data_IF_148847739019
#
_entry.id   IF_148847739019
#
_cell.length_a   1.000
_cell.length_b   1.000
_cell.length_c   1.000
_cell.angle_alpha   90.00
_cell.angle_beta   90.00
_cell.angle_gamma   90.00
#
_symmetry.space_group_name_H-M   'P 1'
#
loop_
_entity.id
_entity.type
_entity.pdbx_description
1 polymer ?
#
# COMPACT_ATOMS: atom_id res chain seq x y z
N UNK A 1 10.87 -3.17 13.47
CA UNK A 1 9.52 -3.95 12.67
C UNK A 1 9.63 -4.26 11.19
N UNK A 2 9.62 -2.91 10.36
CA UNK A 2 9.60 -2.94 8.89
C UNK A 2 11.15 -3.56 8.78
N UNK A 3 12.17 -3.45 8.82
CA UNK A 3 13.63 -3.44 8.98
C UNK A 3 13.45 -5.23 8.88
N UNK A 4 12.82 -5.56 9.95
CA UNK A 4 13.22 -6.93 10.16
C UNK A 4 11.98 -7.82 9.99
N UNK A 5 11.13 -7.58 8.65
CA UNK A 5 10.45 -7.62 8.30
C UNK A 5 8.86 -8.57 8.86
N UNK A 6 8.55 -7.57 9.97
CA UNK A 6 7.79 -8.37 10.90
C UNK A 6 5.90 -7.44 10.65
N UNK A 7 6.49 -7.34 9.60
CA UNK A 7 5.06 -6.22 8.77
C UNK A 7 4.28 -7.25 7.78
N UNK A 8 3.40 -7.56 7.40
CA UNK A 8 2.73 -8.28 6.34
C UNK A 8 1.31 -7.95 5.64
N UNK A 9 1.47 -7.95 4.54
CA UNK A 9 0.20 -7.53 3.74
C UNK A 9 -0.27 -8.58 3.35
N UNK A 10 -1.77 -8.55 3.33
CA UNK A 10 -2.26 -10.03 2.64
C UNK A 10 -3.34 -9.61 1.65
N UNK A 11 -2.68 -9.58 0.48
CA UNK A 11 -3.27 -9.62 -0.77
C UNK A 11 -4.75 -9.92 -1.10
N UNK A 12 -5.19 -10.83 -0.06
CA UNK A 12 -6.92 -11.22 -0.50
C UNK A 12 -7.81 -10.01 -0.18
N UNK A 13 -7.41 -9.32 0.95
CA UNK A 13 -8.61 -7.83 1.26
C UNK A 13 -7.86 -6.99 1.03
N UNK A 14 -6.36 -6.46 1.10
CA UNK A 14 -5.68 -5.68 0.83
C UNK A 14 -5.57 -5.03 -0.43
N UNK A 15 -6.42 -3.66 -0.68
CA UNK A 15 -5.22 -2.92 -1.74
C UNK A 15 -3.95 -2.23 -2.21
N UNK A 16 -3.64 -2.59 -3.19
CA UNK A 16 -1.79 -1.76 -3.66
C UNK A 16 -2.08 -0.45 -3.25
N UNK A 17 -0.43 0.23 -3.17
CA UNK A 17 -0.70 1.40 -2.74
C UNK A 17 -1.34 2.66 -3.95
N UNK A 18 -2.38 3.23 -3.15
CA UNK A 18 -3.19 4.16 -3.94
C UNK A 18 -2.98 5.42 -3.95
N UNK A 19 -2.08 5.57 -2.18
CA UNK A 19 -2.21 7.19 -2.01
C UNK A 19 -1.41 8.15 -3.23
N UNK A 20 -1.65 9.48 -3.51
CA UNK A 20 -1.35 10.14 -3.83
C UNK A 20 0.05 10.55 -3.51
N UNK A 21 0.96 11.35 -3.79
CA UNK A 21 1.90 11.95 -3.57
C UNK A 21 1.35 13.20 -2.73
N UNK A 22 0.34 14.02 -2.28
CA UNK A 22 -0.20 14.82 -1.84
C UNK A 22 -0.60 14.08 -0.27
N UNK A 23 -1.65 13.41 -1.11
CA UNK A 23 -1.62 12.71 0.71
C UNK A 23 -0.79 11.94 1.35
N UNK A 24 0.41 11.59 0.88
CA UNK A 24 1.65 11.28 1.22
C UNK A 24 2.51 12.31 2.20
N UNK A 25 2.41 13.33 1.34
CA UNK A 25 2.92 15.04 1.63
C UNK A 25 2.23 14.94 3.23
N UNK A 26 0.74 15.75 3.03
CA UNK A 26 -0.22 15.97 3.97
C UNK A 26 0.17 14.95 5.42
N UNK A 27 0.25 13.77 5.26
CA UNK A 27 0.20 12.88 6.60
C UNK A 27 1.92 13.03 7.43
N UNK A 28 3.01 13.30 6.20
CA UNK A 28 4.10 13.76 6.50
C UNK A 28 4.25 14.77 7.49
N UNK A 29 3.51 16.05 7.28
CA UNK A 29 3.01 17.07 7.30
C UNK A 29 2.24 17.33 8.78
N UNK A 30 1.07 16.63 8.83
CA UNK A 30 0.79 16.09 9.95
C UNK A 30 1.58 15.49 11.25
N UNK A 31 2.71 14.83 10.99
CA UNK A 31 3.42 13.96 11.79
C UNK A 31 4.23 15.30 12.12
N UNK A 32 4.86 16.01 11.42
CA UNK A 32 5.34 17.13 11.85
C UNK A 32 4.95 18.33 12.55
N UNK A 33 3.80 18.69 12.10
CA UNK A 33 2.93 19.94 13.37
C UNK A 33 2.36 18.54 14.04
N UNK A 34 2.86 17.39 14.78
CA UNK A 34 2.30 16.82 16.11
C UNK A 34 0.52 16.89 15.75
N UNK A 35 -0.16 16.92 15.02
CA UNK A 35 -1.56 16.71 14.66
C UNK A 35 -2.08 15.27 15.31
N UNK A 36 -2.87 14.79 15.58
CA UNK A 36 -3.26 13.11 15.76
C UNK A 36 -3.42 12.31 14.26
N UNK A 37 -2.58 11.51 14.15
CA UNK A 37 -3.21 10.76 12.99
C UNK A 37 -3.34 9.18 13.58
N UNK A 38 -4.49 8.81 12.86
CA UNK A 38 -5.44 7.68 13.43
C UNK A 38 -4.59 6.64 13.35
N UNK A 39 -5.09 5.33 14.56
CA UNK A 39 -4.27 4.35 15.26
C UNK A 39 -4.00 3.43 14.20
N UNK A 40 -2.86 2.48 13.71
CA UNK A 40 -2.69 1.65 12.69
C UNK A 40 -3.11 0.46 13.88
N UNK A 41 -3.85 -0.27 12.80
CA UNK A 41 -4.73 -1.61 13.17
C UNK A 41 -3.57 -2.91 12.74
N UNK A 42 -3.02 -3.66 14.01
CA UNK A 42 -2.34 -4.89 13.13
C UNK A 42 -2.98 -6.46 13.99
N UNK A 43 -2.61 -7.42 13.06
CA UNK A 43 -3.45 -9.06 13.68
C UNK A 43 -2.19 -9.39 14.14
N UNK A 44 -1.73 -10.26 15.21
CA UNK A 44 -1.18 -11.41 15.34
C UNK A 44 -1.41 -12.79 15.79
N UNK A 45 -0.74 -13.41 14.39
CA UNK A 45 -1.00 -14.86 14.38
C UNK A 45 -0.33 -15.77 15.27
N UNK A 46 -1.11 -16.64 15.99
CA UNK A 46 -0.43 -17.85 16.85
C UNK A 46 0.63 -18.16 16.39
N UNK A 47 0.60 -18.76 15.35
CA UNK A 47 1.73 -19.27 14.91
C UNK A 47 2.75 -18.86 14.45
N UNK A 48 3.02 -17.64 14.36
CA UNK A 48 4.26 -16.99 14.04
C UNK A 48 3.93 -15.59 15.18
N UNK A 49 4.90 -15.84 16.45
CA UNK A 49 5.04 -14.39 17.56
C UNK A 49 5.84 -13.39 16.73
N UNK A 50 5.12 -12.47 16.73
CA UNK A 50 6.04 -10.96 16.69
C UNK A 50 6.03 -10.98 14.96
N UNK A 51 5.50 -11.49 14.25
CA UNK A 51 4.81 -11.12 13.03
C UNK A 51 3.37 -10.61 13.17
N UNK A 52 2.86 -9.46 12.27
CA UNK A 52 2.06 -8.46 11.77
C UNK A 52 1.45 -8.53 11.13
N UNK A 53 0.35 -9.15 10.80
CA UNK A 53 -0.74 -8.32 9.70
C UNK A 53 -0.95 -7.06 9.57
N UNK A 54 -1.04 -6.46 8.71
CA UNK A 54 -1.92 -4.97 8.71
C UNK A 54 -2.96 -5.23 8.12
N UNK A 55 -3.97 -5.01 9.53
CA UNK A 55 -5.45 -4.29 8.77
C UNK A 55 -6.06 -3.21 8.39
N UNK A 56 -4.96 -2.33 9.28
CA UNK A 56 -5.34 -0.80 8.76
C UNK A 56 -4.21 0.03 9.10
N UNK A 57 -4.31 0.80 7.97
CA UNK A 57 -2.62 1.81 8.06
C UNK A 57 -1.58 1.58 7.04
N UNK A 58 -2.13 0.70 5.75
CA UNK A 58 -1.03 -0.12 5.22
C UNK A 58 -0.07 1.58 3.91
N UNK A 59 -1.63 2.02 3.66
CA UNK A 59 -0.76 3.62 3.39
C UNK A 59 0.01 4.72 3.72
N UNK A 60 -0.59 4.91 5.25
CA UNK A 60 0.41 5.61 6.48
C UNK A 60 1.93 5.10 6.68
N UNK A 61 1.79 3.73 6.85
CA UNK A 61 3.23 3.20 7.21
C UNK A 61 4.09 3.00 5.93
N UNK A 62 3.86 3.15 4.71
CA UNK A 62 3.95 3.23 3.84
C UNK A 62 4.89 4.54 3.39
N UNK A 63 3.90 5.51 3.46
CA UNK A 63 4.36 6.96 3.47
C UNK A 63 5.61 7.52 4.66
N UNK A 64 5.30 7.10 5.47
CA UNK A 64 6.46 6.93 6.45
C UNK A 64 7.29 6.45 5.82
N UNK A 65 7.51 5.39 5.93
CA UNK A 65 9.17 4.54 5.42
C UNK A 65 9.43 5.46 4.29
N UNK A 66 8.48 5.42 3.03
CA UNK A 66 9.07 6.19 1.88
C UNK A 66 9.42 7.54 1.50
N UNK A 67 9.13 7.92 2.66
CA UNK A 67 9.71 9.32 3.19
C UNK A 67 10.90 9.55 3.90
N UNK A 68 11.13 8.57 5.14
CA UNK A 68 12.29 8.15 5.56
C UNK A 68 13.68 8.08 4.57
N UNK A 69 13.07 6.88 3.78
CA UNK A 69 14.14 6.32 2.60
C UNK A 69 14.28 7.48 1.22
N UNK A 70 13.26 8.42 1.22
CA UNK A 70 13.73 9.91 0.13
C UNK A 70 13.42 9.42 -1.16
N UNK A 71 12.04 8.78 -0.95
CA UNK A 71 11.40 8.23 -2.54
C UNK A 71 10.54 9.23 -2.67
N UNK A 72 10.21 10.42 -2.11
CA UNK A 72 9.73 11.53 -2.37
C UNK A 72 10.13 12.99 -1.73
N UNK A 73 9.60 13.73 -1.59
CA UNK A 73 9.63 15.23 -1.15
C UNK A 73 8.57 15.65 -0.40
N UNK A 74 8.80 16.90 0.92
CA UNK A 74 7.72 17.61 1.10
C UNK A 74 7.07 18.47 -0.41
N UNK A 75 6.15 19.27 -0.03
CA UNK A 75 5.61 19.92 -0.75
C UNK A 75 6.45 21.49 -1.64
N UNK A 76 7.36 21.71 -0.26
CA UNK A 76 8.74 22.62 -0.80
C UNK A 76 9.76 21.97 -1.11
N UNK A 77 9.74 20.66 -1.45
CA UNK A 77 11.05 19.99 -2.07
C UNK A 77 12.16 19.63 -1.43
N UNK A 78 11.65 19.57 0.08
CA UNK A 78 13.20 19.08 0.74
C UNK A 78 12.37 17.24 1.27
N UNK A 79 13.89 16.81 1.38
CA UNK A 79 13.53 15.17 1.76
C UNK A 79 14.38 15.09 2.82
N UNK A 80 14.01 13.71 3.65
CA UNK A 80 14.10 13.67 4.51
C UNK A 80 15.97 13.45 5.10
N UNK A 81 16.19 13.85 6.51
CA UNK A 81 17.85 13.93 6.77
C UNK A 81 18.19 12.42 6.71
N UNK A 82 18.36 11.31 5.76
CA UNK A 82 18.51 10.08 6.47
C UNK A 82 19.64 9.90 7.28
N UNK A 83 20.75 10.79 7.64
CA UNK A 83 22.06 10.71 8.45
C UNK A 83 21.60 11.01 9.90
N UNK A 84 20.25 11.65 9.91
CA UNK A 84 19.90 11.31 11.46
C UNK A 84 19.07 10.43 11.56
N UNK A 85 19.13 9.41 11.51
CA UNK A 85 18.41 8.05 11.31
C UNK A 85 19.14 6.69 11.02
N UNK A 86 19.93 6.22 12.18
CA UNK A 86 21.38 4.94 12.08
C UNK A 86 21.05 4.31 11.17
N UNK A 87 19.70 3.67 11.28
CA UNK A 87 18.49 2.68 10.95
C UNK A 87 18.69 2.73 9.29
N UNK A 88 17.99 3.83 8.50
CA UNK A 88 17.85 4.33 7.45
C UNK A 88 19.34 4.30 6.38
N UNK A 89 19.97 5.07 7.71
CA UNK A 89 21.73 5.26 7.19
C UNK A 89 22.43 3.86 6.63
N UNK A 90 22.57 2.82 7.62
CA UNK A 90 23.07 1.63 7.30
C UNK A 90 22.37 0.97 6.15
N UNK A 91 21.05 0.93 6.12
CA UNK A 91 20.10 0.72 5.01
C UNK A 91 20.78 1.11 3.33
N UNK A 92 20.56 2.44 3.60
CA UNK A 92 21.06 3.47 2.21
C UNK A 92 22.47 2.66 1.90
N UNK A 93 23.15 2.92 2.95
CA UNK A 93 25.17 2.18 3.20
C UNK A 93 25.10 1.15 2.05
N UNK A 94 23.93 0.29 2.86
CA UNK A 94 24.21 -1.22 1.96
C UNK A 94 23.14 -1.32 0.64
N UNK A 95 23.08 -0.61 0.45
CA UNK A 95 22.28 -0.42 -1.39
C UNK A 95 20.93 -0.55 -1.11
N UNK A 96 20.16 -0.81 -0.07
CA UNK A 96 18.47 -1.29 -0.17
C UNK A 96 17.97 -0.33 -0.52
N UNK A 97 17.88 1.05 -0.87
CA UNK A 97 17.36 1.73 -1.73
C UNK A 97 17.81 3.00 -1.83
N UNK A 98 16.97 3.85 -2.64
CA UNK A 98 18.30 4.61 -3.16
C UNK A 98 17.06 6.18 -3.58
N UNK A 99 17.71 6.99 -2.37
CA UNK A 99 16.74 8.51 -2.29
C UNK A 99 17.17 8.91 -4.14
N UNK A 100 16.19 10.06 -3.71
CA UNK A 100 16.01 11.13 -4.96
C UNK A 100 16.91 12.30 -5.07
N UNK A 101 17.00 12.20 -3.40
CA UNK A 101 17.96 13.83 -3.16
C UNK A 101 18.28 13.64 -1.84
N UNK A 102 19.61 14.25 -1.58
CA UNK A 102 19.63 14.56 -0.51
C UNK A 102 21.00 16.21 -0.18
N UNK A 103 20.41 16.72 -1.50
CA UNK A 103 20.83 18.70 -1.31
C UNK A 103 20.08 19.50 -0.41
N UNK A 104 18.55 19.23 -0.70
CA UNK A 104 17.41 19.87 0.30
C UNK A 104 16.83 19.18 1.47
N UNK A 105 16.96 18.90 2.53
CA UNK A 105 16.37 18.05 3.26
C UNK A 105 15.70 19.00 4.50
N UNK A 106 14.89 17.58 5.30
CA UNK A 106 14.35 18.91 6.48
C UNK A 106 15.68 19.07 7.63
N UNK A 107 15.61 20.31 8.56
CA UNK A 107 16.44 19.87 9.41
C UNK A 107 16.28 18.60 10.32
N UNK A 108 17.51 18.74 11.21
CA UNK A 108 17.42 17.62 12.70
C UNK A 108 16.41 17.79 13.58
N UNK A 109 15.80 19.16 13.93
CA UNK A 109 14.67 18.82 14.86
C UNK A 109 13.62 18.78 13.79
N UNK A 110 13.26 18.45 12.79
CA UNK A 110 12.18 17.92 11.81
C UNK A 110 12.55 16.28 12.08
N UNK A 111 13.42 15.97 11.34
CA UNK A 111 13.39 14.73 11.51
C UNK A 111 13.45 14.08 13.04
N UNK A 112 14.03 14.23 14.18
CA UNK A 112 13.72 14.48 15.57
C UNK A 112 12.08 14.29 15.96
N UNK A 113 11.82 15.26 15.52
CA UNK A 113 10.02 15.16 15.64
C UNK A 113 9.26 14.15 15.15
N UNK A 114 10.10 13.84 13.42
CA UNK A 114 8.91 12.56 12.82
C UNK A 114 9.64 11.36 13.51
N UNK A 115 10.77 10.99 14.29
CA UNK A 115 11.23 10.08 14.40
C UNK A 115 10.31 9.63 15.78
N UNK A 116 10.56 11.01 17.44
CA UNK A 116 9.80 10.87 18.05
C UNK A 116 7.90 10.78 17.81
N UNK A 117 7.84 10.55 17.01
CA UNK A 117 6.31 11.16 17.02
C UNK A 117 5.55 9.24 17.23
N UNK A 118 4.97 8.94 17.67
CA UNK A 118 3.99 8.36 18.31
C UNK A 118 3.01 7.95 18.15
N UNK A 119 3.02 6.87 16.89
CA UNK A 119 1.67 6.39 16.01
C UNK A 119 1.02 5.12 17.24
N UNK A 120 -0.24 5.37 17.70
CA UNK A 120 -1.14 4.38 18.36
C UNK A 120 -1.10 3.33 17.33
N UNK A 121 -0.51 1.92 17.72
CA UNK A 121 -1.00 1.23 17.57
C UNK A 121 -2.00 0.11 18.27
N UNK A 122 -3.12 -0.38 17.38
CA UNK A 122 -4.14 -1.26 18.06
C UNK A 122 -3.24 -3.11 17.14
N UNK A 123 -3.62 -3.82 18.41
CA UNK A 123 -3.05 -5.28 18.13
C UNK A 123 -3.87 -6.52 18.56
N UNK A 124 -4.57 -6.69 17.69
CA UNK A 124 -5.30 -8.21 17.72
C UNK A 124 -4.68 -9.32 17.81
N UNK A 125 -5.11 -9.61 19.46
CA UNK A 125 -3.95 -11.70 19.23
C UNK A 125 -4.64 -12.66 19.06
N UNK A 126 -4.32 -13.75 18.47
CA UNK A 126 -5.19 -14.65 18.29
C UNK A 126 -5.99 -14.78 17.82
N UNK A 127 -6.42 -13.54 17.01
CA UNK A 127 -7.52 -13.34 16.01
C UNK A 127 -7.40 -14.55 14.63
N UNK A 128 -8.53 -14.97 14.70
CA UNK A 128 -9.00 -15.58 13.58
C UNK A 128 -9.18 -14.94 12.49
N UNK A 129 -8.50 -15.51 10.74
CA UNK A 129 -8.66 -15.13 9.43
C UNK A 129 -10.13 -14.41 9.44
N UNK A 130 -10.96 -15.46 9.77
CA UNK A 130 -12.05 -14.80 9.89
C UNK A 130 -12.66 -13.05 10.45
N UNK A 131 -12.21 -12.75 11.72
CA UNK A 131 -12.44 -12.10 12.88
C UNK A 131 -11.39 -10.94 11.85
N UNK A 132 -10.32 -11.07 11.55
CA UNK A 132 -9.36 -9.75 10.72
C UNK A 132 -10.30 -9.31 9.43
N UNK A 133 -10.95 -10.86 8.92
CA UNK A 133 -11.71 -9.69 7.66
C UNK A 133 -12.73 -8.85 8.26
N UNK A 134 -13.87 -9.69 9.42
CA UNK A 134 -15.06 -8.54 9.48
C UNK A 134 -14.73 -7.50 10.10
N UNK A 135 -13.52 -7.31 10.96
CA UNK A 135 -13.06 -6.30 11.37
C UNK A 135 -12.55 -5.16 10.12
N UNK A 136 -11.71 -5.99 9.10
CA UNK A 136 -11.03 -5.20 7.92
C UNK A 136 -12.81 -4.23 7.48
N UNK A 137 -13.70 -4.82 7.14
CA UNK A 137 -14.85 -5.02 6.28
C UNK A 137 -15.56 -3.88 6.92
N UNK A 138 -14.99 -3.59 8.65
CA UNK A 138 -16.17 -2.52 9.14
C UNK A 138 -15.36 -1.84 9.23
N UNK A 139 -13.88 -1.55 9.39
CA UNK A 139 -13.28 -0.23 9.24
C UNK A 139 -14.00 0.44 7.56
N UNK A 140 -13.26 -0.17 6.62
CA UNK A 140 -13.66 0.10 5.56
C UNK A 140 -14.86 0.61 5.02
N UNK A 141 -15.94 0.22 5.54
CA UNK A 141 -17.05 0.14 4.83
C UNK A 141 -17.42 1.62 5.82
N UNK A 142 -17.20 1.98 6.60
CA UNK A 142 -17.49 3.21 7.08
C UNK A 142 -16.50 4.79 6.32
N UNK A 143 -15.64 4.08 6.27
CA UNK A 143 -14.49 5.04 5.27
C UNK A 143 -15.04 5.75 4.49
N UNK A 144 -13.44 5.96 3.10
CA UNK A 144 -13.12 5.86 2.19
C UNK A 144 -13.64 5.05 1.19
N UNK A 145 -14.64 4.89 0.24
CA UNK A 145 -14.99 3.77 -1.10
C UNK A 145 -14.42 2.72 -1.56
N UNK A 146 -14.49 2.08 -0.66
CA UNK A 146 -14.11 0.33 -1.40
C UNK A 146 -14.79 0.50 -2.60
N UNK A 147 -14.12 0.47 -4.16
CA UNK A 147 -14.19 -0.44 -4.92
C UNK A 147 -15.36 -1.15 -5.33
N UNK A 148 -16.58 -1.17 -6.06
CA UNK A 148 -17.43 -2.53 -5.67
C UNK A 148 -16.86 -3.74 -6.13
N UNK A 149 -15.77 -4.05 -7.00
CA UNK A 149 -14.90 -5.29 -6.72
C UNK A 149 -14.11 -5.28 -5.34
N UNK A 150 -13.43 -4.61 -4.60
CA UNK A 150 -12.54 -4.64 -3.18
C UNK A 150 -13.76 -4.81 -2.55
N UNK A 151 -15.03 -4.27 -2.65
CA UNK A 151 -16.49 -4.58 -1.62
C UNK A 151 -16.89 -6.49 -2.01
N UNK A 152 -16.80 -6.88 -3.07
CA UNK A 152 -16.77 -8.34 -3.96
C UNK A 152 -16.02 -9.18 -3.11
N UNK A 153 -14.71 -8.47 -3.01
CA UNK A 153 -13.59 -9.66 -2.47
C UNK A 153 -13.29 -9.71 -1.03
N UNK A 154 -13.79 -8.83 0.15
CA UNK A 154 -13.74 -8.54 1.42
C UNK A 154 -14.92 -9.41 1.62
N UNK A 155 -15.95 -9.17 0.99
CA UNK A 155 -17.52 -9.87 1.77
C UNK A 155 -17.86 -11.46 1.14
N UNK A 156 -16.67 -11.94 0.04
CA UNK A 156 -17.24 -12.81 -0.81
C UNK A 156 -15.46 -13.48 -1.29
N UNK A 157 -15.03 -14.16 -0.16
CA UNK A 157 -13.94 -15.00 -0.56
C UNK A 157 -14.50 -16.47 -2.05
N UNK A 158 -14.35 -16.07 -2.86
CA UNK A 158 -14.60 -17.52 -3.66
C UNK A 158 -13.79 -18.08 -4.59
N UNK A 159 -13.95 -18.94 -5.48
CA UNK A 159 -13.19 -19.86 -6.29
C UNK A 159 -13.40 -18.59 -7.61
N UNK A 160 -14.49 -17.41 -7.86
CA UNK A 160 -14.57 -17.04 -8.61
C UNK A 160 -13.96 -15.61 -8.50
N UNK A 161 -13.95 -15.26 -7.46
CA UNK A 161 -13.06 -14.28 -6.77
C UNK A 161 -11.47 -14.09 -6.93
N UNK A 162 -11.14 -15.20 -6.65
CA UNK A 162 -9.63 -15.50 -6.83
C UNK A 162 -9.12 -16.01 -8.35
N UNK A 163 -10.13 -16.54 -9.19
CA UNK A 163 -9.97 -16.70 -10.35
C UNK A 163 -9.80 -15.12 -11.22
N UNK A 164 -10.67 -14.29 -11.00
CA UNK A 164 -10.84 -12.70 -11.33
C UNK A 164 -9.22 -11.88 -10.22
N UNK A 165 -9.10 -12.12 -9.63
CA UNK A 165 -7.64 -11.54 -9.12
C UNK A 165 -6.24 -12.27 -9.32
N UNK A 166 -5.99 -13.11 -9.86
CA UNK A 166 -5.30 -14.17 -10.46
C UNK A 166 -5.05 -13.53 -11.89
N UNK A 167 -6.34 -13.45 -12.41
CA UNK A 167 -6.03 -13.15 -14.04
C UNK A 167 -5.66 -11.79 -13.80
N UNK A 168 -6.06 -10.90 -13.35
CA UNK A 168 -5.59 -9.28 -13.13
C UNK A 168 -4.26 -9.19 -13.24
N UNK A 169 -3.95 -10.22 -12.10
CA UNK A 169 -2.31 -9.98 -11.88
C UNK A 169 -1.68 -10.44 -12.94
N UNK A 170 -1.83 -11.39 -13.43
CA UNK A 170 -1.21 -12.00 -14.99
C UNK A 170 -1.15 -10.85 -15.76
N UNK A 171 -2.47 -10.25 -16.16
CA UNK A 171 -2.82 -9.15 -16.83
C UNK A 171 -1.49 -8.30 -17.15
N UNK A 172 -1.21 -8.11 -15.65
CA UNK A 172 -0.76 -6.40 -15.13
C UNK A 172 0.64 -6.74 -15.24
N UNK A 173 1.21 -8.46 -14.83
CA UNK A 173 2.53 -8.68 -14.93
C UNK A 173 3.44 -8.82 -13.34
N UNK A 174 2.09 -8.74 -12.41
CA UNK A 174 2.66 -8.27 -10.64
C UNK A 174 1.96 -9.83 -9.96
N UNK A 175 2.34 -10.99 -10.80
CA UNK A 175 2.42 -11.88 -10.20
C UNK A 175 3.31 -11.44 -8.50
N UNK A 176 2.56 -11.75 -7.56
CA UNK A 176 2.76 -11.68 -5.94
C UNK A 176 1.86 -12.81 -5.38
N UNK A 177 2.82 -13.31 -4.20
CA UNK A 177 1.89 -14.08 -3.60
C UNK A 177 0.85 -13.46 -2.03
N UNK A 178 -0.01 -14.34 -1.96
CA UNK A 178 -1.63 -13.96 -1.03
C UNK A 178 -0.88 -13.49 -0.08
N UNK A 179 0.54 -13.39 0.55
CA UNK A 179 0.89 -12.47 1.62
C UNK A 179 2.17 -12.64 1.42
N UNK A 180 2.47 -10.67 1.67
CA UNK A 180 4.18 -10.62 1.58
C UNK A 180 4.54 -9.44 2.58
N UNK A 181 6.24 -9.31 2.91
CA UNK A 181 6.05 -8.22 3.77
C UNK A 181 6.15 -6.82 2.71
N UNK A 182 5.77 -6.00 4.19
CA UNK A 182 5.24 -4.58 3.52
C UNK A 182 6.48 -3.77 2.53
N UNK A 183 7.56 -4.31 2.92
CA UNK A 183 8.65 -3.59 2.24
C UNK A 183 8.35 -4.19 0.18
N UNK A 184 7.77 -5.57 0.20
CA UNK A 184 7.50 -5.54 -1.42
C UNK A 184 6.00 -4.79 -2.02
N UNK A 185 5.34 -4.27 -1.16
CA UNK A 185 4.43 -3.45 -1.66
C UNK A 185 4.56 -2.28 -3.14
N UNK A 186 5.83 -1.77 -3.07
CA UNK A 186 6.63 -0.85 -4.74
C UNK A 186 6.40 -1.72 -5.41
N UNK A 187 6.56 -2.96 -5.59
CA UNK A 187 7.18 -3.73 -6.95
C UNK A 187 5.68 -4.18 -7.49
N UNK A 188 4.60 -4.68 -6.54
CA UNK A 188 2.98 -4.76 -7.02
C UNK A 188 2.25 -3.47 -7.32
N UNK A 189 2.78 -2.47 -6.87
CA UNK A 189 2.05 -1.03 -6.99
C UNK A 189 1.60 -0.68 -8.40
N UNK A 190 1.05 0.49 -8.89
CA UNK A 190 1.15 0.87 -10.04
C UNK A 190 1.27 2.32 -10.24
N UNK A 191 2.29 2.30 -11.08
CA UNK A 191 3.42 3.31 -11.18
C UNK A 191 2.55 4.18 -12.06
N UNK A 192 2.10 5.60 -11.80
CA UNK A 192 1.55 6.65 -12.75
C UNK A 192 2.38 7.69 -13.69
N UNK A 193 1.78 7.36 -15.24
CA UNK A 193 3.01 8.44 -16.01
C UNK A 193 3.15 9.50 -15.20
N UNK A 194 2.61 10.67 -15.03
CA UNK A 194 2.93 11.79 -14.50
C UNK A 194 3.10 12.03 -13.27
N UNK A 195 3.02 10.94 -11.92
CA UNK A 195 3.52 10.93 -10.46
C UNK A 195 4.11 9.53 -10.68
N UNK A 196 5.22 10.21 -10.86
CA UNK A 196 6.28 8.90 -10.53
C UNK A 196 6.90 8.41 -9.28
N UNK A 197 5.91 7.96 -8.37
CA UNK A 197 6.31 7.42 -7.45
C UNK A 197 7.49 6.01 -7.16
N UNK A 198 8.04 5.76 -7.93
CA UNK A 198 8.84 4.70 -8.06
C UNK A 198 8.25 3.52 -7.83
N UNK A 199 7.07 3.23 -8.61
CA UNK A 199 6.48 1.77 -8.00
C UNK A 199 7.09 1.14 -9.26
N UNK A 200 7.00 -0.54 -9.44
CA UNK A 200 7.22 -1.01 -10.24
C UNK A 200 6.55 -1.47 -11.46
N UNK A 201 5.06 -1.29 -11.56
CA UNK A 201 4.11 -1.77 -12.21
C UNK A 201 3.75 -0.37 -12.72
N UNK A 202 4.35 -0.16 -14.08
CA UNK A 202 4.69 0.88 -14.88
C UNK A 202 3.13 1.01 -15.86
N UNK A 203 1.94 1.97 -14.99
CA UNK A 203 0.66 1.74 -15.88
C UNK A 203 0.36 1.82 -17.45
N UNK A 204 1.56 2.73 -18.26
CA UNK A 204 1.13 2.77 -19.03
C UNK A 204 1.91 1.46 -20.54
N UNK A 205 2.89 0.58 -19.62
CA UNK A 205 2.97 -0.91 -19.69
C UNK A 205 2.25 -1.93 -19.79
N UNK A 206 1.32 -1.40 -19.43
CA UNK A 206 -0.08 -2.50 -18.72
C UNK A 206 -1.12 -2.85 -19.71
N UNK A 207 -1.29 -3.87 -20.37
CA UNK A 207 -2.43 -3.97 -21.30
C UNK A 207 -3.71 -3.14 -21.43
N UNK A 208 -4.60 -2.44 -20.62
CA UNK A 208 -5.38 -1.99 -20.30
C UNK A 208 -5.25 -0.63 -21.05
N UNK A 209 -3.88 0.08 -20.48
CA UNK A 209 -3.40 1.53 -20.66
C UNK A 209 -2.84 1.55 -22.11
N UNK A 210 -2.37 0.29 -22.21
CA UNK A 210 -1.38 0.30 -23.38
C UNK A 210 -2.58 0.70 -24.89
N UNK A 211 -3.58 0.02 -24.50
CA UNK A 211 -4.90 -0.34 -25.42
C UNK A 211 -5.37 0.55 -25.18
N UNK A 212 -5.88 2.18 -24.60
CA UNK A 212 -6.32 3.04 -24.12
C UNK A 212 -7.77 2.61 -23.59
N UNK A 213 -7.86 1.35 -22.84
CA UNK A 213 -9.09 0.84 -22.53
C UNK A 213 -9.79 1.16 -21.30
N UNK A 214 -8.49 1.31 -20.10
CA UNK A 214 -8.33 2.32 -19.10
C UNK A 214 -7.48 3.33 -18.65
N UNK A 215 -7.88 4.37 -18.06
CA UNK A 215 -7.27 5.47 -17.50
C UNK A 215 -5.98 4.66 -16.75
N UNK A 216 -4.95 5.38 -16.55
CA UNK A 216 -3.39 4.65 -15.57
C UNK A 216 -4.46 4.80 -14.00
N UNK A 217 -5.34 6.41 -13.32
CA UNK A 217 -5.84 6.41 -12.51
C UNK A 217 -7.12 4.75 -12.16
N UNK A 218 -7.73 4.73 -13.69
CA UNK A 218 -8.51 3.24 -13.19
C UNK A 218 -8.32 2.04 -12.72
N UNK A 219 -7.09 2.17 -13.19
CA UNK A 219 -6.07 0.46 -13.29
C UNK A 219 -5.50 1.05 -11.88
N UNK A 220 -4.92 1.73 -11.19
CA UNK A 220 -4.73 1.86 -10.07
C UNK A 220 -5.60 1.70 -9.31
N UNK A 221 -6.90 2.17 -9.06
CA UNK A 221 -8.27 2.30 -8.11
C UNK A 221 -8.79 0.70 -8.98
N UNK A 222 -8.16 0.05 -9.20
CA UNK A 222 -8.80 -1.72 -9.59
C UNK A 222 -9.76 -2.09 -10.20
N UNK A 223 -10.01 -1.01 -11.24
CA UNK A 223 -10.91 -1.49 -12.14
C UNK A 223 -10.72 -2.23 -13.36
N UNK A 224 -9.43 -2.58 -13.17
CA UNK A 224 -9.11 -3.61 -14.16
C UNK A 224 -9.86 -5.16 -13.93
N UNK A 225 -9.77 -5.29 -12.24
CA UNK A 225 -10.52 -6.31 -11.96
C UNK A 225 -12.10 -6.34 -11.92
N UNK A 226 -13.12 -5.27 -12.53
CA UNK A 226 -13.94 -5.76 -13.06
C UNK A 226 -14.14 -5.31 -13.96
N UNK A 227 -13.27 -5.54 -14.98
CA UNK A 227 -13.22 -5.48 -16.37
C UNK A 227 -13.16 -7.14 -16.59
N UNK A 228 -11.90 -7.63 -15.37
CA UNK A 228 -12.09 -9.07 -15.72
C UNK A 228 -13.11 -9.68 -15.17
N UNK A 229 -13.89 -9.33 -14.25
CA UNK A 229 -14.88 -10.30 -13.33
C UNK A 229 -16.41 -9.79 -14.93
N UNK A 230 -16.51 -8.64 -14.97
CA UNK A 230 -17.56 -8.42 -15.94
C UNK A 230 -17.53 -8.89 -17.32
N UNK A 231 -16.05 -9.30 -17.87
CA UNK A 231 -15.86 -10.09 -19.34
C UNK A 231 -16.43 -11.57 -18.56
N UNK A 232 -15.52 -12.26 -17.51
CA UNK A 232 -15.81 -13.57 -17.28
C UNK A 232 -17.24 -13.59 -16.91
N UNK A 233 -18.08 -12.88 -16.27
CA UNK A 233 -19.53 -13.09 -16.17
C UNK A 233 -20.10 -13.28 -17.61
N UNK A 234 -20.46 -12.02 -18.70
CA UNK A 234 -20.63 -12.22 -20.06
C UNK A 234 -20.34 -13.50 -20.26
N UNK A 235 -19.21 -13.76 -20.55
CA UNK A 235 -18.66 -15.52 -21.35
C UNK A 235 -19.64 -16.87 -20.08
N UNK A 236 -20.01 -16.61 -19.15
CA UNK A 236 -20.38 -17.46 -18.34
C UNK A 236 -22.21 -17.37 -18.32
N UNK A 237 -22.72 -16.11 -17.93
CA UNK A 237 -24.09 -16.01 -18.37
C UNK A 237 -24.86 -15.65 -20.04
N UNK A 238 -24.05 -15.61 -20.73
CA UNK A 238 -23.85 -15.52 -22.24
C UNK A 238 -24.66 -14.49 -22.51
N UNK A 239 -24.66 -13.29 -21.46
CA UNK A 239 -25.11 -11.87 -21.98
C UNK A 239 -24.35 -10.76 -21.81
N UNK A 240 -24.21 -9.85 -22.09
CA UNK A 240 -23.63 -8.81 -22.20
C UNK A 240 -23.54 -7.96 -20.78
N UNK A 241 -23.04 -7.98 -19.81
CA UNK A 241 -23.00 -7.52 -18.68
C UNK A 241 -22.87 -5.57 -18.55
#
# INVERSE_FOLDING_TARGET
MYSNERLFVNRRYQRKLVWTLEEKQKLVESVLRKYPVPAILLAEKDEDPGRYEIIDGLQRLNALVSFIEGTFSLVDGRYFLISAFPTAKVRWDAGDFSPLSQEQVITTAEATTLLDYTLALSIMRKASDDEVDDVFDRINSYGHRLSEQERRQSGIQNEFSDMVRELACKIRGDGSPSVMPLRMMPEISIDLPMTKHGYDVKADSVFWCQQGILRATDLRDSMDEQCVADIAGSIISGTVL
#
